data_IF_907974257395
#
_entry.id   IF_907974257395
#
_cell.length_a   1.000
_cell.length_b   1.000
_cell.length_c   1.000
_cell.angle_alpha   90.00
_cell.angle_beta   90.00
_cell.angle_gamma   90.00
#
_symmetry.space_group_name_H-M   'P 1'
#
loop_
_entity.id
_entity.type
_entity.pdbx_description
1 polymer ?
#
# COMPACT_ATOMS: atom_id res chain seq x y z
N UNK A 1 -35.07 8.20 -16.02
CA UNK A 1 -33.43 7.70 -14.70
C UNK A 1 -32.64 8.38 -14.94
N UNK A 2 -31.48 9.03 -14.44
CA UNK A 2 -30.44 9.46 -14.61
C UNK A 2 -29.16 8.00 -14.99
N UNK A 3 -28.31 8.36 -16.04
CA UNK A 3 -27.31 7.14 -16.58
C UNK A 3 -26.55 7.53 -15.55
N UNK A 4 -25.56 5.74 -15.68
CA UNK A 4 -24.85 5.22 -14.85
C UNK A 4 -23.81 6.75 -14.72
N UNK A 5 -23.20 7.10 -15.95
CA UNK A 5 -22.53 8.15 -16.28
C UNK A 5 -22.42 9.59 -15.72
N UNK A 6 -24.16 9.75 -15.80
CA UNK A 6 -24.26 11.07 -15.38
C UNK A 6 -24.30 11.61 -14.23
N UNK A 7 -24.52 10.06 -13.41
CA UNK A 7 -24.34 10.02 -11.70
C UNK A 7 -23.13 10.59 -11.45
N UNK A 8 -22.33 9.10 -11.88
CA UNK A 8 -20.83 9.30 -11.65
C UNK A 8 -20.01 11.30 -11.96
N UNK A 9 -20.43 11.07 -13.39
CA UNK A 9 -19.70 12.51 -13.27
C UNK A 9 -20.20 13.92 -12.40
N UNK A 10 -21.40 13.56 -12.04
CA UNK A 10 -22.00 14.57 -10.96
C UNK A 10 -21.69 14.34 -9.65
N UNK A 11 -20.61 13.27 -9.29
CA UNK A 11 -20.20 12.80 -7.99
C UNK A 11 -18.98 13.46 -8.08
N UNK A 12 -18.39 13.11 -9.21
CA UNK A 12 -16.78 13.50 -9.13
C UNK A 12 -16.92 15.60 -9.41
N UNK A 13 -17.96 15.89 -9.76
CA UNK A 13 -17.94 17.38 -9.70
C UNK A 13 -17.93 17.82 -8.16
N UNK A 14 -18.48 17.41 -7.47
CA UNK A 14 -19.02 17.46 -5.71
C UNK A 14 -18.26 17.40 -5.04
N UNK A 15 -16.66 16.66 -5.34
CA UNK A 15 -16.13 15.83 -4.38
C UNK A 15 -15.40 16.98 -4.17
N UNK A 16 -15.27 17.50 -2.69
CA UNK A 16 -13.69 18.57 -2.19
C UNK A 16 -13.58 17.68 -1.15
N UNK A 17 -11.83 17.73 -1.52
CA UNK A 17 -11.02 17.05 -0.33
C UNK A 17 -11.68 17.28 0.99
N UNK A 18 -11.62 16.58 1.88
CA UNK A 18 -11.78 16.84 3.45
C UNK A 18 -10.01 16.91 4.09
N UNK A 19 -10.01 17.14 3.19
CA UNK A 19 -7.67 16.36 3.63
C UNK A 19 -6.92 18.02 2.82
N UNK A 20 -5.86 18.17 3.69
CA UNK A 20 -5.08 19.13 2.63
C UNK A 20 -3.59 18.22 2.62
N UNK A 21 -3.65 17.90 1.01
CA UNK A 21 -2.71 16.73 0.36
C UNK A 21 -1.41 17.92 0.53
N UNK A 22 -0.33 17.21 0.90
CA UNK A 22 1.05 17.91 0.45
C UNK A 22 1.22 18.60 -1.21
N UNK A 23 1.33 19.83 -1.50
CA UNK A 23 1.55 20.16 -2.71
C UNK A 23 2.35 20.05 -3.37
N UNK A 24 3.93 19.21 -2.74
CA UNK A 24 5.10 19.26 -3.62
C UNK A 24 5.08 17.59 -3.63
N UNK A 25 4.08 16.79 -2.96
CA UNK A 25 4.23 15.41 -3.16
C UNK A 25 3.47 14.76 -4.33
N UNK A 26 3.68 14.73 -5.23
CA UNK A 26 3.05 13.69 -6.38
C UNK A 26 2.33 12.56 -6.28
N UNK A 27 2.91 11.92 -5.24
CA UNK A 27 2.26 10.51 -4.64
C UNK A 27 0.59 10.91 -4.15
N UNK A 28 0.94 11.84 -3.15
CA UNK A 28 -0.01 12.44 -2.74
C UNK A 28 -1.02 13.02 -3.48
N UNK A 29 -1.12 14.09 -4.59
CA UNK A 29 -1.60 14.01 -5.80
C UNK A 29 -2.43 13.11 -6.33
N UNK A 30 -1.70 11.96 -6.89
CA UNK A 30 -2.41 10.75 -7.50
C UNK A 30 -3.37 10.12 -6.43
N UNK A 31 -3.48 10.21 -4.87
CA UNK A 31 -3.78 9.58 -4.03
C UNK A 31 -5.32 10.27 -3.97
N UNK A 32 -4.97 11.81 -3.89
CA UNK A 32 -6.13 12.66 -4.19
C UNK A 32 -7.39 12.45 -5.23
N UNK A 33 -6.64 12.30 -6.32
CA UNK A 33 -7.85 11.82 -7.32
C UNK A 33 -8.22 10.13 -6.61
N UNK A 34 -7.89 9.21 -6.12
CA UNK A 34 -7.86 8.07 -6.61
C UNK A 34 -9.23 8.05 -4.99
N UNK A 35 -9.17 9.13 -4.16
CA UNK A 35 -10.30 9.39 -2.85
C UNK A 35 -11.40 10.03 -3.97
N UNK A 36 -10.91 11.13 -4.76
CA UNK A 36 -12.08 11.60 -5.36
C UNK A 36 -12.90 10.49 -5.96
N UNK A 37 -12.37 9.45 -6.90
CA UNK A 37 -13.06 8.31 -7.95
C UNK A 37 -13.52 7.38 -6.64
N UNK A 38 -13.42 7.08 -5.33
CA UNK A 38 -13.87 6.43 -4.37
C UNK A 38 -15.30 7.09 -3.51
N UNK A 39 -14.80 8.64 -3.89
CA UNK A 39 -16.25 9.36 -2.99
C UNK A 39 -17.45 9.38 -4.30
N UNK A 40 -16.69 9.19 -5.83
CA UNK A 40 -17.55 9.05 -6.90
C UNK A 40 -18.68 8.03 -7.05
N UNK A 41 -18.35 6.77 -6.46
CA UNK A 41 -18.63 6.00 -6.60
C UNK A 41 -18.79 5.07 -7.99
N UNK A 42 -17.30 4.75 -8.66
CA UNK A 42 -17.29 4.60 -9.53
C UNK A 42 -16.98 3.44 -10.24
N UNK A 43 -17.48 2.44 -9.11
CA UNK A 43 -17.73 0.59 -9.01
C UNK A 43 -16.24 0.14 -9.28
N UNK A 44 -15.28 0.71 -9.03
CA UNK A 44 -13.89 -0.20 -9.30
C UNK A 44 -14.36 -0.59 -7.95
N UNK A 45 -13.61 -2.16 -7.35
CA UNK A 45 -13.13 -2.67 -6.80
C UNK A 45 -11.65 -2.79 -6.00
N UNK A 46 -10.90 -2.75 -7.60
CA UNK A 46 -9.72 -2.37 -7.00
C UNK A 46 -8.81 -1.61 -7.59
N UNK A 47 -8.24 -0.17 -7.07
CA UNK A 47 -7.78 1.04 -7.61
C UNK A 47 -6.02 0.67 -7.26
N UNK A 48 -5.01 0.96 -8.19
CA UNK A 48 -3.75 0.83 -8.33
C UNK A 48 -3.34 2.23 -8.48
N UNK A 49 -2.02 2.70 -7.86
CA UNK A 49 -0.80 3.62 -7.89
C UNK A 49 0.34 3.52 -7.51
N UNK A 50 1.28 4.42 -7.67
CA UNK A 50 2.80 4.08 -7.64
C UNK A 50 3.15 4.61 -6.97
N UNK A 51 4.38 5.06 -6.10
CA UNK A 51 5.09 5.97 -5.47
C UNK A 51 6.92 5.20 -5.94
N UNK A 52 7.36 5.95 -7.21
CA UNK A 52 8.56 5.36 -7.60
C UNK A 52 10.01 5.85 -7.19
N UNK A 53 10.56 5.41 -8.05
CA UNK A 53 12.54 5.90 -7.20
C UNK A 53 13.02 5.15 -6.19
N UNK A 54 12.24 4.34 -5.61
CA UNK A 54 12.87 3.31 -4.39
C UNK A 54 14.24 2.60 -4.72
N UNK A 55 14.73 2.47 -6.24
CA UNK A 55 15.56 1.39 -6.77
C UNK A 55 16.98 2.41 -6.93
N UNK A 56 17.10 2.68 -5.25
CA UNK A 56 18.51 3.47 -4.96
C UNK A 56 19.43 2.79 -5.10
N UNK A 57 20.72 2.65 -5.33
CA UNK A 57 21.89 1.62 -5.32
C UNK A 57 23.17 2.43 -4.72
N UNK A 58 23.13 4.21 -4.60
CA UNK A 58 23.81 5.15 -4.21
C UNK A 58 23.65 6.18 -3.13
N UNK A 59 23.87 6.43 -2.34
CA UNK A 59 23.85 7.59 -1.46
C UNK A 59 22.55 7.89 -1.33
N UNK A 60 21.71 6.35 -0.57
CA UNK A 60 20.69 5.95 -0.57
C UNK A 60 19.71 6.37 0.48
N UNK A 61 20.08 7.18 1.70
CA UNK A 61 19.61 7.36 2.92
C UNK A 61 18.90 8.29 2.96
N UNK A 62 19.57 9.29 2.25
CA UNK A 62 18.56 10.65 2.27
C UNK A 62 17.24 10.70 1.06
N UNK A 63 17.71 9.83 0.02
CA UNK A 63 16.71 9.88 -0.54
C UNK A 63 15.49 8.78 -0.09
N UNK A 64 15.66 7.59 0.42
CA UNK A 64 14.80 6.92 0.93
C UNK A 64 13.76 7.41 2.02
N UNK A 65 14.67 8.58 2.97
CA UNK A 65 14.17 9.14 4.22
C UNK A 65 12.98 10.18 3.81
N UNK A 66 13.00 11.02 2.22
CA UNK A 66 12.43 11.47 1.48
C UNK A 66 11.37 11.01 0.87
N UNK A 67 11.60 9.86 0.35
CA UNK A 67 10.24 8.94 -0.34
C UNK A 67 9.54 8.03 0.21
N UNK A 68 9.91 7.80 1.84
CA UNK A 68 8.89 7.48 2.84
C UNK A 68 8.64 8.38 3.84
N UNK A 69 9.11 9.54 3.60
CA UNK A 69 8.34 10.98 4.01
C UNK A 69 7.48 10.95 3.09
N UNK A 70 7.06 11.11 1.78
CA UNK A 70 6.31 11.59 0.88
C UNK A 70 4.86 10.09 0.94
N UNK A 71 5.73 8.90 1.51
CA UNK A 71 4.59 7.96 1.38
C UNK A 71 3.81 7.88 2.48
N UNK A 72 4.37 8.76 3.65
CA UNK A 72 3.69 8.07 4.80
C UNK A 72 2.46 9.73 5.01
N UNK A 73 3.11 10.88 4.29
CA UNK A 73 2.21 12.10 4.30
C UNK A 73 1.12 11.67 3.35
N UNK A 74 1.45 11.22 2.12
CA UNK A 74 0.27 11.17 1.14
C UNK A 74 -0.68 10.21 2.08
N UNK A 75 -0.41 8.93 2.42
CA UNK A 75 -1.03 8.28 3.19
C UNK A 75 -2.05 8.89 3.71
N UNK A 76 -1.61 9.43 4.87
CA UNK A 76 -1.92 10.11 6.06
C UNK A 76 -3.11 10.87 5.80
N UNK A 77 -2.40 12.17 4.45
CA UNK A 77 -3.46 12.72 3.78
C UNK A 77 -5.43 11.57 3.62
N UNK A 78 -4.87 10.58 2.67
CA UNK A 78 -5.54 10.14 2.38
C UNK A 78 -6.57 9.77 2.74
N UNK A 79 -6.02 9.00 3.90
CA UNK A 79 -7.21 7.91 5.10
C UNK A 79 -7.84 9.07 5.65
N UNK A 80 -7.19 10.66 6.13
CA UNK A 80 -8.23 11.52 6.96
C UNK A 80 -9.20 11.93 5.78
N UNK A 81 -8.84 12.11 4.55
CA UNK A 81 -9.68 12.62 3.73
C UNK A 81 -10.65 11.23 3.50
N UNK A 82 -10.52 10.26 3.38
CA UNK A 82 -11.57 9.15 3.27
C UNK A 82 -12.81 8.94 4.73
N UNK A 83 -11.99 9.24 5.89
CA UNK A 83 -12.89 9.27 7.18
C UNK A 83 -13.40 10.45 7.12
N UNK A 84 -12.91 11.93 6.60
CA UNK A 84 -14.29 13.11 6.02
C UNK A 84 -14.81 12.68 5.72
N UNK A 85 -14.45 11.85 4.58
CA UNK A 85 -16.06 11.83 3.30
C UNK A 85 -16.75 10.90 3.76
N UNK A 86 -16.45 9.97 5.37
CA UNK A 86 -17.18 8.94 5.76
C UNK A 86 -17.20 7.61 4.81
N UNK A 87 -15.72 7.12 3.99
CA UNK A 87 -15.79 6.24 3.13
C UNK A 87 -14.72 5.09 4.24
N UNK A 88 -14.13 5.18 5.36
CA UNK A 88 -12.86 4.93 5.33
C UNK A 88 -13.41 2.95 5.95
N UNK A 89 -14.49 3.22 6.04
CA UNK A 89 -14.97 1.61 6.07
C UNK A 89 -15.17 1.24 4.89
N UNK A 90 -14.93 1.38 3.70
CA UNK A 90 -14.70 0.71 2.80
C UNK A 90 -13.75 0.80 1.82
N UNK A 91 -12.74 0.82 2.48
CA UNK A 91 -11.52 1.02 1.62
C UNK A 91 -10.44 0.26 2.62
N UNK A 92 -9.73 -0.30 1.94
CA UNK A 92 -8.26 -1.13 2.36
C UNK A 92 -7.18 -0.64 1.64
N UNK A 93 -6.06 -0.02 2.54
CA UNK A 93 -4.27 0.06 1.14
C UNK A 93 -3.45 -1.01 1.99
N UNK A 94 -3.24 -1.43 0.82
CA UNK A 94 -1.77 -2.31 0.70
C UNK A 94 -1.06 -1.74 -0.10
N UNK A 95 0.08 -1.18 0.49
CA UNK A 95 1.60 -1.03 0.05
C UNK A 95 2.63 -1.95 0.30
N UNK A 96 3.14 -2.03 -0.84
CA UNK A 96 4.11 -3.09 -0.76
C UNK A 96 5.15 -2.43 -1.87
N UNK A 97 6.23 -3.39 -2.18
CA UNK A 97 7.44 -3.21 -3.17
C UNK A 97 7.69 -4.31 -3.89
N UNK A 98 8.15 -4.49 -5.23
CA UNK A 98 8.62 -5.87 -5.58
C UNK A 98 10.02 -6.46 -5.43
N UNK A 99 10.68 -5.33 -4.53
CA UNK A 99 12.51 -6.22 -3.82
C UNK A 99 12.47 -5.53 -2.49
N UNK A 100 13.06 -6.65 -1.65
CA UNK A 100 13.76 -6.07 -0.24
C UNK A 100 14.99 -5.36 -0.88
N UNK A 101 16.11 -4.94 0.83
CA UNK A 101 17.55 -4.44 0.50
C UNK A 101 17.89 -5.76 1.39
N UNK A 102 19.45 -5.75 0.72
CA UNK A 102 20.40 -6.48 1.52
C UNK A 102 20.60 -6.01 2.62
N UNK A 103 21.24 -6.55 3.37
CA UNK A 103 21.99 -6.01 5.24
C UNK A 103 22.80 -5.26 4.84
N UNK A 104 24.10 -5.81 3.60
CA UNK A 104 25.26 -5.06 3.52
C UNK A 104 25.20 -3.70 3.15
N UNK A 105 25.83 -2.79 3.29
CA UNK A 105 25.70 -1.42 2.58
C UNK A 105 26.70 -2.26 1.34
N UNK A 106 26.49 -1.34 0.30
CA UNK A 106 27.77 -1.71 -1.51
C UNK A 106 29.07 0.06 -0.93
N UNK A 107 29.55 -0.19 -2.02
CA UNK A 107 30.98 0.73 -2.19
C UNK A 107 30.25 1.72 -2.25
N UNK A 108 28.46 2.40 -2.63
CA UNK A 108 28.48 3.73 -3.59
C UNK A 108 27.77 4.12 -2.40
N UNK A 109 27.44 3.70 -1.04
CA UNK A 109 26.74 4.07 -0.04
C UNK A 109 25.21 4.19 -0.25
N UNK A 110 24.69 2.89 -0.64
CA UNK A 110 23.53 2.32 -0.87
C UNK A 110 23.69 0.35 -0.34
N UNK A 111 22.64 -0.11 -0.93
CA UNK A 111 22.44 -1.45 -0.60
C UNK A 111 21.79 -1.85 -2.38
N UNK A 112 22.10 -3.43 -2.50
CA UNK A 112 21.48 -4.08 -3.60
C UNK A 112 20.19 -5.07 -3.56
N UNK A 113 19.42 -4.77 -4.30
CA UNK A 113 18.25 -5.80 -3.79
C UNK A 113 18.30 -6.86 -3.46
N UNK A 114 17.45 -7.36 -2.09
CA UNK A 114 17.34 -8.43 -1.39
C UNK A 114 15.94 -9.49 -1.57
N UNK A 115 15.99 -10.04 -0.53
CA UNK A 115 14.46 -11.06 -0.49
C UNK A 115 13.64 -10.69 -0.02
N UNK A 116 14.13 -9.74 1.37
CA UNK A 116 12.80 -9.64 2.50
C UNK A 116 12.59 -7.89 2.71
N UNK A 117 11.43 -7.97 2.54
CA UNK A 117 10.88 -6.76 2.33
C UNK A 117 9.58 -6.36 3.31
N UNK A 118 8.95 -5.21 3.73
CA UNK A 118 8.13 -4.84 4.35
C UNK A 118 6.77 -4.66 3.32
N UNK A 119 5.63 -4.85 4.18
CA UNK A 119 4.13 -4.41 3.63
C UNK A 119 3.33 -4.14 4.48
N UNK A 120 2.84 -2.75 3.82
CA UNK A 120 1.85 -2.31 5.22
C UNK A 120 0.75 -2.11 4.98
N UNK A 121 -0.67 -2.59 5.67
CA UNK A 121 -1.86 -2.40 5.52
C UNK A 121 -2.66 -1.18 6.43
N UNK A 122 -3.40 -0.71 5.76
CA UNK A 122 -4.22 0.61 6.74
C UNK A 122 -5.94 0.17 6.05
N UNK A 123 -6.72 0.56 7.15
CA UNK A 123 -7.96 0.72 6.73
C UNK A 123 -8.56 0.70 8.26
N UNK A 124 -10.11 0.82 8.20
CA UNK A 124 -10.94 0.73 9.70
C UNK A 124 -11.32 -0.86 9.61
N UNK A 125 -11.10 -1.79 8.80
CA UNK A 125 -11.21 -3.02 8.93
C UNK A 125 -9.70 -3.84 9.20
N UNK A 126 -8.94 -3.18 9.48
CA UNK A 126 -7.48 -3.89 9.49
C UNK A 126 -6.84 -3.49 11.05
N UNK A 127 -6.71 -4.82 11.62
CA UNK A 127 -6.07 -5.00 13.11
C UNK A 127 -4.53 -4.34 12.64
N UNK A 128 -4.60 -3.31 13.86
CA UNK A 128 -3.34 -2.51 13.90
C UNK A 128 -2.47 -3.70 14.23
N UNK A 129 -0.75 -3.60 14.34
CA UNK A 129 0.06 -4.16 14.86
C UNK A 129 1.59 -4.72 13.51
N UNK A 130 2.38 -5.27 14.06
CA UNK A 130 3.36 -5.94 13.27
C UNK A 130 3.09 -7.24 13.33
N UNK A 131 3.32 -7.84 12.25
CA UNK A 131 2.57 -9.19 11.95
C UNK A 131 3.90 -10.01 11.42
N UNK A 132 4.24 -11.15 11.78
CA UNK A 132 5.44 -11.68 11.11
C UNK A 132 6.60 -11.16 12.16
N UNK A 133 7.78 -12.37 12.30
CA UNK A 133 8.89 -12.50 13.49
C UNK A 133 9.85 -10.51 13.14
N UNK A 134 10.93 -10.28 13.69
CA UNK A 134 11.76 -9.44 13.49
C UNK A 134 12.74 -10.23 12.79
N UNK A 135 13.76 -9.39 11.72
CA UNK A 135 14.50 -10.34 10.82
C UNK A 135 15.84 -10.69 11.97
N UNK A 136 16.32 -12.11 11.24
CA UNK A 136 17.61 -12.02 12.41
C UNK A 136 18.65 -12.08 11.20
N UNK A 137 19.47 -10.83 11.69
CA UNK A 137 20.58 -10.26 11.10
C UNK A 137 22.00 -10.95 11.30
N UNK A 138 21.81 -12.17 12.05
CA UNK A 138 23.12 -12.79 12.46
C UNK A 138 22.89 -13.94 11.47
N UNK A 139 21.52 -14.23 11.04
CA UNK A 139 21.53 -15.51 10.39
C UNK A 139 20.99 -15.53 8.83
N UNK A 140 21.79 -15.03 7.98
CA UNK A 140 21.51 -14.88 6.48
C UNK A 140 21.45 -15.75 5.83
N UNK A 141 20.62 -15.66 4.73
CA UNK A 141 20.89 -17.07 3.63
C UNK A 141 21.38 -15.85 2.36
N UNK A 142 22.74 -16.28 2.10
CA UNK A 142 23.54 -15.72 0.75
C UNK A 142 23.75 -14.26 1.00
N UNK A 143 23.53 -13.92 2.47
CA UNK A 143 23.91 -12.25 2.73
C UNK A 143 22.58 -11.85 2.81
N UNK A 144 21.55 -12.74 2.72
CA UNK A 144 20.27 -11.80 2.54
C UNK A 144 19.13 -12.05 4.01
N UNK A 145 18.71 -11.58 4.23
CA UNK A 145 17.48 -12.10 5.48
C UNK A 145 16.70 -12.88 4.47
N UNK A 146 16.23 -13.39 5.36
CA UNK A 146 14.92 -14.57 5.07
C UNK A 146 13.70 -14.24 5.35
N UNK A 147 12.73 -14.44 4.03
CA UNK A 147 11.76 -13.58 4.43
C UNK A 147 10.70 -14.69 5.28
N UNK A 148 9.75 -14.74 5.75
CA UNK A 148 8.95 -14.99 6.76
C UNK A 148 7.85 -15.39 6.76
N UNK A 149 7.22 -14.56 6.10
CA UNK A 149 5.77 -14.43 5.21
C UNK A 149 5.66 -14.33 3.98
N UNK A 150 5.04 -15.56 3.00
CA UNK A 150 4.77 -15.30 1.95
C UNK A 150 3.63 -14.03 1.55
N UNK A 151 4.29 -12.88 0.87
CA UNK A 151 3.10 -12.05 0.29
C UNK A 151 2.11 -12.33 -0.16
N UNK A 152 1.85 -13.75 -1.04
CA UNK A 152 0.62 -14.57 -1.11
C UNK A 152 -0.21 -14.59 -0.48
N UNK A 153 0.43 -14.76 0.80
CA UNK A 153 -0.80 -14.81 2.39
C UNK A 153 -1.77 -13.35 2.15
N UNK A 154 -0.75 -12.28 1.92
CA UNK A 154 -1.33 -11.01 2.46
C UNK A 154 -2.47 -10.61 1.30
N UNK A 155 -2.15 -11.50 0.32
CA UNK A 155 -3.33 -11.01 -0.95
C UNK A 155 -4.58 -12.31 -0.50
N UNK A 156 -4.00 -13.31 -0.20
CA UNK A 156 -5.23 -14.14 0.05
C UNK A 156 -6.35 -13.89 1.14
N UNK A 157 -5.54 -13.05 2.51
CA UNK A 157 -6.44 -12.07 2.79
C UNK A 157 -7.06 -11.20 2.53
N UNK A 158 -6.67 -10.52 1.90
CA UNK A 158 -7.27 -9.38 0.90
C UNK A 158 -8.16 -9.81 0.16
N UNK A 159 -8.35 -10.92 -0.53
CA UNK A 159 -8.98 -11.64 -1.26
C UNK A 159 -10.47 -12.47 -0.71
N UNK A 160 -10.12 -13.20 0.14
CA UNK A 160 -10.92 -13.74 1.26
C UNK A 160 -11.84 -13.37 2.35
N UNK A 161 -10.78 -12.17 2.78
CA UNK A 161 -11.66 -11.66 4.02
C UNK A 161 -12.21 -10.14 4.06
N UNK A 162 -11.95 -9.85 2.94
CA UNK A 162 -11.69 -8.36 1.93
C UNK A 162 -12.97 -8.33 1.09
N UNK A 163 -12.78 -8.63 0.11
CA UNK A 163 -13.40 -8.56 -1.13
C UNK A 163 -14.29 -9.90 -1.57
N UNK A 164 -13.98 -11.14 -0.63
CA UNK A 164 -15.43 -12.16 -0.69
C UNK A 164 -14.99 -13.09 -1.80
N UNK A 165 -13.64 -13.04 -2.33
CA UNK A 165 -12.96 -13.85 -3.49
C UNK A 165 -12.37 -14.97 -2.72
N UNK A 166 -13.01 -16.17 -3.02
CA UNK A 166 -12.13 -17.37 -2.91
C UNK A 166 -10.78 -16.81 -3.59
N UNK A 167 -9.81 -16.85 -2.65
CA UNK A 167 -7.86 -16.47 -2.99
C UNK A 167 -7.52 -17.80 -3.86
N UNK A 168 -7.84 -19.15 -3.85
CA UNK A 168 -7.24 -20.17 -4.40
C UNK A 168 -7.78 -19.89 -5.72
N UNK A 169 -8.58 -19.21 -6.32
CA UNK A 169 -9.39 -19.34 -7.36
C UNK A 169 -8.59 -18.28 -8.43
N UNK A 170 -7.77 -17.29 -7.84
CA UNK A 170 -7.02 -16.20 -8.06
C UNK A 170 -5.36 -16.90 -8.25
N UNK A 171 -5.14 -17.09 -7.46
CA UNK A 171 -3.59 -17.80 -6.64
C UNK A 171 -3.13 -18.83 -6.94
N UNK A 172 -4.12 -19.48 -7.50
CA UNK A 172 -3.87 -21.13 -7.85
C UNK A 172 -3.78 -21.87 -7.13
N UNK A 173 -2.87 -21.45 -5.55
CA UNK A 173 -3.17 -22.26 -4.57
C UNK A 173 -3.62 -21.26 -3.16
N UNK A 174 -3.15 -21.87 -1.95
CA UNK A 174 -3.79 -21.85 -0.21
C UNK A 174 -2.69 -21.10 -0.52
N UNK A 175 -2.61 -19.91 0.40
CA UNK A 175 -1.57 -19.06 1.30
C UNK A 175 -1.51 -18.90 1.92
N UNK A 176 -0.71 -19.37 3.39
CA UNK A 176 -1.38 -18.93 4.39
C UNK A 176 -0.62 -17.58 4.96
N UNK A 177 -1.77 -16.45 5.54
CA UNK A 177 -0.57 -15.54 6.25
C UNK A 177 -1.72 -14.97 7.63
N UNK A 178 -0.92 -14.31 8.90
CA UNK A 178 -1.60 -13.82 9.90
C UNK A 178 -2.84 -13.12 9.65
N UNK A 179 -3.64 -13.66 10.64
CA UNK A 179 -5.06 -12.39 10.42
C UNK A 179 -5.02 -11.25 10.96
N UNK A 180 -4.53 -10.77 10.06
CA UNK A 180 -4.85 -8.74 9.76
C UNK A 180 -5.78 -7.84 9.26
N UNK A 181 -7.33 -8.85 9.21
CA UNK A 181 -7.98 -8.69 8.31
C UNK A 181 -9.26 -8.59 9.76
N UNK A 182 -10.33 -8.03 9.86
CA UNK A 182 -11.27 -8.13 11.01
C UNK A 182 -12.34 -8.95 10.53
#
# INVERSE_FOLDING_TARGET
MMSNTARVQKNLSKYKSGSSYPENNKFAAKLRELARLIAADTGQSILYTDLGSFDTHASQRAQQDMLLGDLSSGLLAFMYDLKVQGLEDKVMVIAFSEFGRRVAENDSGGTDHGKGGVMFALGKGVRGGIYGASPDLEKLSDGDISYQQDFRGIYAQALDNWLGIPSSDILGAKFDAPRFIS
#
